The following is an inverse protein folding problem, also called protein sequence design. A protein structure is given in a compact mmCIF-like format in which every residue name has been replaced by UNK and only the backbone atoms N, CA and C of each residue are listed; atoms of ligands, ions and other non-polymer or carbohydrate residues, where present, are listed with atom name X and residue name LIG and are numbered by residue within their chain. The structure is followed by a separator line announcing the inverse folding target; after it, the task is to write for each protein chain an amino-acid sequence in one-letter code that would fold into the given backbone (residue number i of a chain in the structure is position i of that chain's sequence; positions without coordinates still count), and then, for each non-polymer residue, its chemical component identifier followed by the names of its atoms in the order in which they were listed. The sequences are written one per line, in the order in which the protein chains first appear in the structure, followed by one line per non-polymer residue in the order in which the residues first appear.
data_IF_207701829989
#
_entry.id   IF_207701829989
#
_cell.length_a   1.000
_cell.length_b   1.000
_cell.length_c   1.000
_cell.angle_alpha   90.00
_cell.angle_beta   90.00
_cell.angle_gamma   90.00
#
_symmetry.space_group_name_H-M   'P 1'
#
loop_
_entity.id
_entity.type
_entity.pdbx_description
1 polymer ?
#
# COMPACT_ATOMS: atom_id res chain seq x y z
N UNK A 1 -23.18 1.58 49.91
CA UNK A 1 -21.78 1.39 49.56
C UNK A 1 -20.98 0.06 48.95
N UNK A 2 -21.38 -0.71 50.19
CA UNK A 2 -20.85 -2.18 49.72
C UNK A 2 -21.19 -3.07 48.52
N UNK A 3 -22.45 -2.80 48.51
CA UNK A 3 -23.57 -3.63 47.35
C UNK A 3 -22.90 -3.23 45.61
N UNK A 4 -21.77 -2.08 45.53
CA UNK A 4 -21.79 -1.82 44.01
C UNK A 4 -19.85 -2.90 43.94
N UNK A 5 -19.44 -2.50 45.12
CA UNK A 5 -17.69 -3.58 44.51
C UNK A 5 -18.36 -5.53 44.88
N UNK A 6 -19.32 -5.81 45.76
CA UNK A 6 -20.05 -7.19 45.65
C UNK A 6 -20.72 -7.79 44.44
N UNK A 7 -21.22 -6.49 44.26
CA UNK A 7 -22.09 -7.04 42.01
C UNK A 7 -21.41 -7.67 41.33
N UNK A 8 -19.57 -6.93 41.42
CA UNK A 8 -18.95 -7.58 40.43
C UNK A 8 -19.15 -8.90 40.65
N UNK A 9 -18.94 -9.51 39.57
CA UNK A 9 -18.36 -10.83 39.42
C UNK A 9 -17.08 -11.47 39.69
N UNK A 10 -16.01 -10.33 39.40
CA UNK A 10 -14.73 -10.65 39.72
C UNK A 10 -14.48 -9.75 41.14
N UNK A 11 -14.96 -10.37 42.05
CA UNK A 11 -14.61 -10.54 43.38
C UNK A 11 -14.98 -11.53 44.40
N UNK A 12 -13.96 -11.59 45.67
CA UNK A 12 -14.02 -12.81 46.21
C UNK A 12 -15.00 -12.18 47.52
N UNK A 13 -16.15 -12.25 48.04
CA UNK A 13 -16.73 -12.11 49.49
C UNK A 13 -16.61 -12.91 50.96
N UNK A 14 -15.90 -11.89 51.68
CA UNK A 14 -15.62 -12.33 52.70
C UNK A 14 -16.83 -11.92 54.26
N UNK A 15 -17.40 -13.20 54.08
CA UNK A 15 -19.07 -12.89 54.97
C UNK A 15 -18.27 -12.87 56.11
N UNK A 16 -17.96 -11.82 57.46
CA UNK A 16 -17.26 -12.08 58.31
C UNK A 16 -18.64 -12.51 59.58
N UNK A 17 -18.62 -13.41 60.58
CA UNK A 17 -19.72 -12.86 61.39
C UNK A 17 -19.42 -13.18 62.73
N UNK A 18 -19.49 -12.75 63.71
CA UNK A 18 -18.80 -13.13 65.30
C UNK A 18 -20.13 -14.20 65.35
N UNK A 19 -18.50 -15.24 66.08
CA UNK A 19 -19.72 -16.31 66.74
C UNK A 19 -20.52 -16.51 67.94
N UNK A 20 -20.30 -15.41 68.23
CA UNK A 20 -21.56 -15.15 69.77
C UNK A 20 -22.99 -14.40 69.20
N UNK A 21 -22.80 -14.18 68.37
CA UNK A 21 -24.46 -13.94 67.69
C UNK A 21 -25.14 -15.11 66.85
N UNK A 22 -26.30 -14.81 66.73
CA UNK A 22 -27.06 -15.78 66.13
C UNK A 22 -26.46 -16.04 64.73
N UNK A 23 -26.15 -16.82 63.91
CA UNK A 23 -25.73 -16.36 62.21
C UNK A 23 -26.96 -16.20 61.28
N UNK A 24 -28.31 -16.57 61.34
CA UNK A 24 -29.56 -16.19 60.93
C UNK A 24 -29.91 -14.66 60.88
N UNK A 25 -29.55 -13.79 62.09
CA UNK A 25 -29.35 -12.91 61.75
C UNK A 25 -28.61 -11.80 61.02
N UNK A 26 -26.99 -12.54 60.65
CA UNK A 26 -25.81 -11.62 59.64
C UNK A 26 -26.30 -11.27 58.53
N UNK A 27 -26.26 -9.94 58.62
CA UNK A 27 -26.19 -8.91 57.51
C UNK A 27 -25.44 -9.35 56.55
N UNK A 28 -24.02 -9.56 57.10
CA UNK A 28 -22.96 -10.00 55.94
C UNK A 28 -23.27 -11.21 54.71
N UNK A 29 -23.90 -12.24 55.72
CA UNK A 29 -24.35 -13.37 55.05
C UNK A 29 -25.92 -12.76 54.22
N UNK A 30 -26.66 -12.64 54.31
CA UNK A 30 -27.88 -11.76 53.42
C UNK A 30 -27.32 -10.97 52.47
N UNK A 31 -26.64 -9.76 52.80
CA UNK A 31 -26.03 -9.29 51.73
C UNK A 31 -25.74 -10.11 50.89
N UNK A 32 -24.63 -10.95 51.30
CA UNK A 32 -23.79 -11.75 50.35
C UNK A 32 -24.50 -12.91 49.06
N UNK A 33 -26.18 -13.58 49.57
CA UNK A 33 -27.18 -14.18 49.23
C UNK A 33 -27.25 -13.02 48.08
N UNK A 34 -27.67 -12.57 48.24
CA UNK A 34 -28.35 -11.26 47.14
C UNK A 34 -27.25 -11.44 45.99
N UNK A 35 -26.37 -11.40 45.99
CA UNK A 35 -25.34 -11.20 44.85
C UNK A 35 -24.85 -12.00 44.46
N UNK A 36 -24.81 -13.16 45.32
CA UNK A 36 -23.74 -14.77 44.93
C UNK A 36 -24.87 -15.77 45.65
N UNK A 37 -26.18 -16.08 44.99
CA UNK A 37 -27.19 -17.03 45.52
C UNK A 37 -26.83 -18.85 45.26
N UNK A 38 -25.47 -18.94 44.61
CA UNK A 38 -24.76 -19.90 44.47
C UNK A 38 -23.68 -20.23 45.61
N UNK A 39 -23.22 -19.12 46.23
CA UNK A 39 -21.97 -19.48 47.23
C UNK A 39 -20.62 -19.84 46.21
N UNK A 40 -20.68 -19.94 44.91
CA UNK A 40 -19.74 -19.68 43.96
C UNK A 40 -18.22 -18.63 44.39
N UNK A 41 -18.24 -17.49 45.24
CA UNK A 41 -17.55 -16.80 45.36
C UNK A 41 -17.37 -16.50 46.93
N UNK A 42 -17.99 -16.75 47.80
CA UNK A 42 -18.96 -16.09 49.16
C UNK A 42 -18.00 -17.26 49.87
N UNK A 43 -16.91 -16.96 51.22
CA UNK A 43 -16.24 -17.09 52.08
C UNK A 43 -16.78 -17.34 53.76
N UNK A 44 -17.68 -17.83 53.97
CA UNK A 44 -18.06 -17.47 55.50
C UNK A 44 -16.86 -17.53 56.46
N UNK A 45 -17.38 -16.72 57.53
CA UNK A 45 -15.47 -16.81 58.43
C UNK A 45 -16.30 -16.35 59.70
N UNK A 46 -16.25 -17.27 60.60
CA UNK A 46 -16.42 -17.17 62.17
C UNK A 46 -15.77 -16.63 62.77
N UNK A 47 -15.48 -15.53 63.36
CA UNK A 47 -14.60 -14.56 64.51
C UNK A 47 -14.86 -14.58 65.51
N UNK A 48 -14.22 -14.61 67.11
CA UNK A 48 -14.35 -14.18 68.16
C UNK A 48 -15.24 -15.50 68.71
N UNK A 49 -15.14 -16.57 68.36
CA UNK A 49 -15.07 -18.47 68.84
C UNK A 49 -14.89 -18.23 70.04
N UNK A 50 -13.70 -17.88 70.89
CA UNK A 50 -13.36 -17.96 72.36
C UNK A 50 -14.31 -16.92 73.01
N UNK A 51 -14.93 -16.28 72.21
CA UNK A 51 -15.72 -15.50 73.59
C UNK A 51 -17.66 -16.16 73.48
N UNK A 52 -17.77 -17.38 72.87
CA UNK A 52 -19.18 -18.18 72.93
C UNK A 52 -19.37 -18.42 74.64
N UNK A 53 -20.78 -18.53 74.98
CA UNK A 53 -21.19 -18.65 76.05
C UNK A 53 -20.71 -20.23 76.53
N UNK A 54 -20.49 -20.62 77.73
CA UNK A 54 -20.28 -21.79 78.38
C UNK A 54 -21.30 -22.99 77.98
N UNK A 55 -20.85 -24.04 76.99
CA UNK A 55 -21.79 -24.81 77.18
C UNK A 55 -22.60 -24.45 75.70
N UNK A 56 -21.85 -23.84 75.28
CA UNK A 56 -22.46 -23.73 73.04
C UNK A 56 -21.41 -23.72 72.43
N UNK A 57 -21.31 -24.60 71.31
CA UNK A 57 -20.47 -24.36 70.36
C UNK A 57 -20.99 -24.19 68.95
N UNK A 58 -19.74 -23.92 68.06
CA UNK A 58 -20.16 -23.16 66.60
C UNK A 58 -19.88 -24.26 65.41
N UNK A 59 -19.76 -25.84 66.17
CA UNK A 59 -19.44 -26.59 65.27
C UNK A 59 -20.43 -27.16 64.43
N UNK A 60 -21.79 -26.93 64.44
CA UNK A 60 -22.85 -27.08 63.11
C UNK A 60 -22.05 -26.11 62.08
N UNK A 61 -21.93 -24.92 62.49
CA UNK A 61 -22.22 -24.05 62.14
C UNK A 61 -20.34 -24.30 61.12
N UNK A 62 -19.44 -24.54 62.11
CA UNK A 62 -18.17 -24.61 61.27
C UNK A 62 -17.76 -26.19 60.06
N UNK A 63 -18.90 -26.91 60.56
CA UNK A 63 -19.24 -27.85 59.61
C UNK A 63 -20.22 -27.87 58.42
N UNK A 64 -20.42 -26.79 58.51
CA UNK A 64 -21.48 -26.20 57.16
C UNK A 64 -22.86 -26.61 57.38
N UNK A 65 -23.71 -27.50 58.46
CA UNK A 65 -24.61 -27.95 58.63
C UNK A 65 -25.53 -27.08 59.12
N UNK A 66 -25.72 -25.96 60.08
CA UNK A 66 -26.46 -25.09 60.07
C UNK A 66 -26.48 -24.37 58.93
N UNK A 67 -25.78 -23.83 57.68
CA UNK A 67 -25.88 -22.95 57.13
C UNK A 67 -24.49 -23.72 56.09
N UNK A 68 -25.32 -23.68 54.58
CA UNK A 68 -24.35 -24.36 53.59
C UNK A 68 -23.59 -23.39 52.44
N UNK A 69 -22.80 -23.40 52.78
CA UNK A 69 -21.61 -22.40 51.34
C UNK A 69 -21.46 -23.50 50.91
N UNK A 70 -20.15 -23.15 49.40
CA UNK A 70 -19.96 -23.89 48.41
C UNK A 70 -18.71 -24.02 49.51
N UNK A 71 -17.74 -23.15 49.74
CA UNK A 71 -16.60 -23.33 50.61
C UNK A 71 -16.95 -23.25 52.11
N UNK A 72 -15.97 -24.11 53.26
CA UNK A 72 -15.90 -24.37 54.15
C UNK A 72 -16.37 -23.03 55.24
N UNK A 73 -16.39 -23.36 56.16
CA UNK A 73 -16.90 -22.12 57.37
C UNK A 73 -14.98 -22.08 57.77
N UNK A 74 -14.68 -21.02 58.43
CA UNK A 74 -13.58 -20.93 58.65
C UNK A 74 -13.45 -20.27 59.63
N UNK A 75 -13.37 -20.48 60.85
CA UNK A 75 -13.44 -20.13 62.46
C UNK A 75 -11.61 -19.26 62.86
N UNK A 76 -12.11 -18.00 63.34
CA UNK A 76 -10.56 -17.69 63.09
C UNK A 76 -10.62 -17.17 64.51
N UNK A 77 -9.47 -17.31 65.10
CA UNK A 77 -9.37 -16.10 67.00
C UNK A 77 -8.23 -15.23 66.64
N UNK A 78 -8.74 -13.68 66.79
CA UNK A 78 -8.07 -12.64 66.65
C UNK A 78 -7.69 -12.13 67.95
N UNK A 79 -6.44 -11.19 67.97
CA UNK A 79 -6.42 -10.35 69.02
C UNK A 79 -7.42 -9.59 69.93
N UNK A 80 -7.34 -10.17 71.05
CA UNK A 80 -8.80 -9.18 72.41
C UNK A 80 -8.05 -7.45 71.53
N UNK A 81 -8.92 -7.03 72.34
CA UNK A 81 -8.87 -5.60 73.15
C UNK A 81 -7.34 -5.14 74.18
N UNK A 82 -7.36 -6.19 75.02
CA UNK A 82 -6.64 -6.13 75.91
C UNK A 82 -4.82 -6.97 75.12
N UNK A 83 -4.92 -7.80 74.33
CA UNK A 83 -4.02 -7.97 73.47
C UNK A 83 -3.48 -6.81 72.70
N UNK A 84 -3.97 -6.09 72.31
CA UNK A 84 -4.30 -4.71 70.78
C UNK A 84 -2.96 -3.78 72.20
N UNK A 85 -4.21 -3.03 73.09
CA UNK A 85 -3.24 -2.57 74.38
C UNK A 85 -1.98 -2.80 74.79
N UNK A 86 -1.80 -4.39 75.04
CA UNK A 86 -0.40 -4.56 75.25
C UNK A 86 0.86 -5.29 74.30
N UNK A 87 0.53 -4.79 72.78
CA UNK A 87 1.24 -4.76 71.62
C UNK A 87 1.66 -6.19 71.16
N UNK A 88 0.70 -7.60 71.73
CA UNK A 88 0.93 -9.06 71.71
C UNK A 88 1.23 -8.83 70.06
N UNK A 89 2.70 -9.67 69.56
CA UNK A 89 2.86 -9.91 68.40
C UNK A 89 2.27 -11.04 67.72
N UNK A 90 2.05 -10.81 66.40
CA UNK A 90 0.99 -11.50 65.28
C UNK A 90 1.73 -12.94 65.29
N UNK A 91 2.72 -13.29 65.27
CA UNK A 91 3.37 -14.67 65.43
C UNK A 91 2.78 -15.51 66.89
N UNK A 92 2.91 -14.53 68.14
CA UNK A 92 2.44 -14.76 69.50
C UNK A 92 0.90 -15.29 69.49
N UNK A 93 0.12 -14.03 68.45
CA UNK A 93 -1.00 -14.25 68.08
C UNK A 93 -1.71 -15.75 67.68
N UNK A 94 -0.79 -16.19 66.69
CA UNK A 94 -1.34 -17.15 65.94
C UNK A 94 -1.06 -18.45 66.29
N UNK A 95 0.25 -18.33 67.19
CA UNK A 95 0.24 -19.71 68.21
C UNK A 95 -0.54 -19.68 68.78
N UNK A 96 -1.10 -18.93 69.34
CA UNK A 96 -2.32 -18.80 70.32
C UNK A 96 -3.54 -19.30 69.48
N UNK A 97 -3.92 -18.80 68.71
CA UNK A 97 -4.93 -19.50 67.57
C UNK A 97 -5.05 -21.01 67.89
N UNK A 98 -3.15 -21.47 67.42
CA UNK A 98 -3.17 -22.62 67.00
C UNK A 98 -3.41 -23.85 68.33
N UNK A 99 -2.72 -23.61 69.60
CA UNK A 99 -3.18 -23.86 70.37
C UNK A 99 -4.91 -23.89 70.70
N UNK A 100 -5.56 -22.92 70.81
CA UNK A 100 -7.08 -23.01 71.11
C UNK A 100 -7.80 -23.76 70.54
N UNK A 101 -7.45 -24.35 69.04
CA UNK A 101 -8.21 -25.18 68.09
C UNK A 101 -7.34 -26.51 68.50
N UNK A 102 -6.19 -26.83 68.92
CA UNK A 102 -5.95 -27.99 69.33
C UNK A 102 -6.18 -28.25 70.62
N UNK A 103 -6.50 -27.72 71.43
CA UNK A 103 -6.49 -28.23 72.97
C UNK A 103 -7.87 -28.01 73.15
N UNK A 104 -8.77 -26.73 72.29
CA UNK A 104 -10.08 -27.02 72.56
C UNK A 104 -11.17 -28.73 72.54
N UNK A 105 -11.97 -29.57 73.48
CA UNK A 105 -12.09 -30.18 72.99
C UNK A 105 -13.39 -30.55 71.90
N UNK A 106 -14.11 -29.21 71.96
CA UNK A 106 -15.11 -29.44 70.65
C UNK A 106 -14.58 -29.33 69.16
N UNK A 107 -13.30 -28.52 69.05
CA UNK A 107 -12.84 -27.88 67.77
C UNK A 107 -11.14 -29.20 67.25
N UNK A 108 -11.06 -29.51 68.10
CA UNK A 108 -10.06 -30.69 68.42
C UNK A 108 -9.72 -31.16 66.42
N UNK A 109 -11.00 -31.60 66.51
CA UNK A 109 -11.42 -32.47 65.33
C UNK A 109 -11.61 -31.40 63.81
N UNK A 110 -11.59 -30.35 64.13
CA UNK A 110 -11.46 -29.50 62.98
C UNK A 110 -10.24 -28.49 62.57
N UNK A 111 -9.38 -28.76 63.84
CA UNK A 111 -8.33 -27.87 64.14
C UNK A 111 -7.44 -27.82 62.47
N UNK A 112 -7.02 -28.58 61.92
CA UNK A 112 -6.64 -28.91 60.09
C UNK A 112 -7.15 -27.67 59.46
N UNK A 113 -8.38 -27.57 59.66
CA UNK A 113 -8.88 -26.66 58.55
C UNK A 113 -9.68 -25.03 59.28
N UNK A 114 -9.15 -24.97 60.32
CA UNK A 114 -9.49 -23.40 60.93
C UNK A 114 -7.88 -22.73 61.49
N UNK A 115 -8.55 -21.49 61.65
CA UNK A 115 -7.36 -20.80 62.27
C UNK A 115 -6.74 -20.03 60.66
N UNK A 116 -6.34 -18.57 61.19
CA UNK A 116 -6.01 -17.29 60.14
C UNK A 116 -5.02 -18.00 58.99
N UNK A 117 -4.29 -18.70 59.57
CA UNK A 117 -3.46 -19.26 58.22
C UNK A 117 -3.92 -20.18 57.18
N UNK A 118 -5.03 -21.17 57.85
CA UNK A 118 -5.69 -22.12 56.92
C UNK A 118 -6.50 -21.65 55.76
N UNK A 119 -7.13 -20.09 56.33
CA UNK A 119 -7.91 -19.36 55.80
C UNK A 119 -7.41 -18.88 54.65
N UNK A 120 -5.71 -17.86 54.83
CA UNK A 120 -5.31 -17.45 54.10
C UNK A 120 -4.93 -18.06 53.11
N UNK A 121 -4.11 -19.45 53.44
CA UNK A 121 -4.00 -20.16 51.57
C UNK A 121 -5.60 -20.52 51.30
N UNK A 122 -6.43 -20.90 52.12
CA UNK A 122 -7.79 -21.40 50.92
C UNK A 122 -8.10 -19.79 50.37
N UNK A 123 -7.42 -18.53 50.80
CA UNK A 123 -8.04 -17.28 50.03
C UNK A 123 -6.83 -17.28 48.61
N UNK A 124 -5.80 -17.63 48.98
CA UNK A 124 -4.59 -17.78 48.21
C UNK A 124 -4.98 -18.49 46.98
N UNK A 125 -4.60 -19.68 47.30
CA UNK A 125 -5.74 -21.24 46.21
C UNK A 125 -6.77 -20.76 45.45
N UNK A 126 -7.64 -19.79 46.31
CA UNK A 126 -9.14 -19.75 45.56
C UNK A 126 -8.82 -18.45 44.20
N UNK A 127 -7.59 -17.02 44.84
CA UNK A 127 -7.79 -16.62 44.26
C UNK A 127 -6.77 -16.86 42.64
N UNK A 128 -5.71 -17.89 43.28
CA UNK A 128 -5.16 -18.37 41.81
C UNK A 128 -5.73 -19.07 40.82
N UNK A 129 -6.35 -19.67 41.59
CA UNK A 129 -7.24 -20.64 40.17
C UNK A 129 -8.55 -19.34 39.86
N UNK A 130 -8.76 -18.42 39.93
CA UNK A 130 -9.53 -17.34 39.12
C UNK A 130 -8.45 -17.16 38.43
N UNK A 131 -7.63 -16.13 39.13
CA UNK A 131 -6.76 -16.06 37.87
C UNK A 131 -6.15 -16.19 36.34
N UNK A 132 -5.92 -17.79 36.79
CA UNK A 132 -5.40 -19.04 35.84
C UNK A 132 -6.45 -18.83 34.74
N UNK A 133 -8.20 -19.09 35.52
CA UNK A 133 -9.11 -19.03 34.43
C UNK A 133 -9.45 -17.90 33.72
N UNK A 134 -9.15 -16.94 34.17
CA UNK A 134 -9.42 -15.38 33.36
C UNK A 134 -7.86 -15.23 32.28
N UNK A 135 -6.82 -15.81 32.58
CA UNK A 135 -5.83 -15.78 31.61
C UNK A 135 -6.08 -16.20 30.01
N UNK A 136 -6.38 -17.25 30.07
CA UNK A 136 -6.59 -17.41 28.57
C UNK A 136 -7.72 -16.33 28.10
N UNK A 137 -8.00 -16.04 28.66
CA UNK A 137 -9.60 -14.64 28.01
C UNK A 137 -8.73 -12.91 27.82
N UNK A 138 -8.13 -13.11 28.35
CA UNK A 138 -7.06 -11.82 28.74
C UNK A 138 -5.84 -11.69 27.72
N UNK A 139 -5.52 -12.92 27.45
CA UNK A 139 -4.46 -13.31 26.39
C UNK A 139 -5.13 -13.56 24.78
N UNK A 140 -5.95 -13.90 24.81
CA UNK A 140 -7.03 -13.78 23.40
C UNK A 140 -7.52 -12.13 23.39
N UNK A 141 -7.79 -11.31 24.15
CA UNK A 141 -8.27 -9.90 23.93
C UNK A 141 -6.36 -9.39 23.51
N UNK A 142 -5.88 -9.46 24.02
CA UNK A 142 -4.39 -9.16 23.78
C UNK A 142 -4.27 -8.97 22.58
N UNK A 143 -4.05 -10.36 22.02
CA UNK A 143 -3.99 -11.09 21.04
C UNK A 143 -4.95 -10.44 19.76
N UNK A 144 -5.66 -10.41 19.91
CA UNK A 144 -7.38 -9.62 19.01
C UNK A 144 -6.54 -8.23 18.68
N UNK A 145 -6.25 -7.58 19.93
CA UNK A 145 -6.24 -5.99 19.72
C UNK A 145 -5.08 -5.53 18.86
N UNK A 146 -3.83 -6.71 18.93
CA UNK A 146 -2.60 -6.52 18.77
C UNK A 146 -2.70 -6.42 17.51
N UNK A 147 -3.59 -7.48 16.81
CA UNK A 147 -3.94 -7.67 15.31
C UNK A 147 -4.47 -6.43 14.51
N UNK A 148 -5.56 -5.92 15.36
CA UNK A 148 -6.40 -5.05 14.71
C UNK A 148 -5.47 -3.72 14.93
N UNK A 149 -4.81 -3.65 15.96
CA UNK A 149 -3.59 -2.46 15.60
C UNK A 149 -2.52 -2.51 14.75
N UNK A 150 -1.54 -3.61 14.33
CA UNK A 150 -0.98 -4.13 13.45
C UNK A 150 -1.47 -3.84 12.12
N UNK A 151 -3.00 -3.95 11.85
CA UNK A 151 -3.85 -3.91 10.70
C UNK A 151 -3.96 -2.10 10.24
N UNK A 152 -4.20 -1.76 11.28
CA UNK A 152 -4.66 -0.02 11.04
C UNK A 152 -2.97 0.87 10.76
N UNK A 153 -1.89 0.12 11.83
CA UNK A 153 -0.49 1.04 11.15
C UNK A 153 0.09 0.82 9.72
N UNK A 154 -0.32 -0.96 9.51
CA UNK A 154 -0.19 -1.10 8.26
C UNK A 154 -0.90 -0.33 7.42
N UNK A 155 -2.15 0.02 7.54
CA UNK A 155 -2.91 1.07 6.55
C UNK A 155 -2.17 2.61 6.45
N UNK A 156 -1.85 2.53 7.67
CA UNK A 156 -1.48 4.09 8.04
C UNK A 156 0.13 4.39 6.73
N UNK A 157 0.78 3.34 6.75
CA UNK A 157 2.13 2.59 6.66
C UNK A 157 3.26 3.03 7.54
N UNK A 158 4.89 3.22 7.03
CA UNK A 158 6.11 2.85 7.86
C UNK A 158 6.13 4.40 8.11
N UNK A 159 6.67 4.19 9.89
CA UNK A 159 7.16 5.25 10.07
C UNK A 159 8.49 6.00 9.48
N UNK A 160 8.45 7.08 8.80
CA UNK A 160 9.49 8.39 8.41
C UNK A 160 10.54 7.80 9.12
N UNK A 161 11.98 7.46 8.80
CA UNK A 161 12.97 7.32 9.38
C UNK A 161 13.36 8.83 9.84
N UNK A 162 14.27 9.02 10.85
CA UNK A 162 14.96 10.20 11.60
C UNK A 162 15.87 10.59 10.91
N UNK A 163 16.91 9.77 10.25
CA UNK A 163 18.33 9.88 9.36
C UNK A 163 18.05 10.52 7.77
N UNK A 164 18.90 10.75 7.30
CA UNK A 164 18.90 11.47 5.96
C UNK A 164 18.79 9.92 4.59
N UNK A 165 19.74 9.30 5.66
CA UNK A 165 19.45 7.44 4.67
C UNK A 165 18.43 7.27 4.72
N UNK A 166 17.62 7.21 5.58
CA UNK A 166 16.49 6.67 5.62
C UNK A 166 15.39 7.04 5.20
N UNK A 167 15.28 8.15 5.21
CA UNK A 167 14.46 9.40 4.46
C UNK A 167 14.96 9.02 2.71
N UNK A 168 15.75 8.96 2.48
CA UNK A 168 16.50 8.61 0.83
C UNK A 168 15.81 7.39 0.64
N UNK A 169 15.82 6.37 1.42
CA UNK A 169 15.91 4.96 1.19
C UNK A 169 14.56 4.77 0.98
N UNK A 170 13.37 5.69 1.79
CA UNK A 170 11.70 5.30 1.65
C UNK A 170 11.59 6.09 0.35
N UNK A 171 11.84 7.49 -0.24
CA UNK A 171 11.60 8.10 -1.07
C UNK A 171 11.80 7.36 -2.35
N UNK A 172 13.35 6.21 -1.79
CA UNK A 172 13.77 5.59 -3.37
C UNK A 172 12.68 4.56 -3.32
N UNK A 173 12.16 3.86 -2.34
CA UNK A 173 11.24 2.70 -2.39
C UNK A 173 9.44 3.22 -3.17
N UNK A 174 9.20 4.35 -2.56
CA UNK A 174 7.97 4.72 -2.87
C UNK A 174 8.45 4.92 -4.74
N UNK A 175 9.64 5.40 -5.22
CA UNK A 175 9.79 5.97 -6.34
C UNK A 175 9.49 4.84 -7.55
N UNK A 176 10.04 3.48 -6.85
CA UNK A 176 10.26 2.30 -7.11
C UNK A 176 9.21 1.77 -7.22
N UNK A 177 8.21 1.63 -6.45
CA UNK A 177 6.65 1.36 -6.35
C UNK A 177 5.73 1.71 -7.72
N UNK A 178 6.46 3.41 -7.86
CA UNK A 178 5.72 3.85 -8.80
C UNK A 178 6.05 4.09 -10.23
N UNK A 179 7.27 3.72 -10.48
CA UNK A 179 8.54 3.03 -11.63
C UNK A 179 7.21 1.44 -11.86
N UNK A 180 7.42 0.68 -11.01
CA UNK A 180 6.90 -0.63 -11.25
C UNK A 180 5.65 -0.73 -11.82
N UNK A 181 4.87 0.13 -11.21
CA UNK A 181 3.28 0.16 -11.64
C UNK A 181 3.33 0.94 -13.16
N UNK A 182 4.40 1.77 -13.31
CA UNK A 182 3.96 2.64 -14.81
C UNK A 182 4.35 1.25 -15.99
N UNK A 183 5.13 0.42 -15.36
CA UNK A 183 6.17 -0.65 -16.47
C UNK A 183 5.18 -1.73 -16.38
N UNK A 184 4.23 -2.02 -15.44
CA UNK A 184 2.92 -2.39 -15.56
C UNK A 184 1.97 -2.54 -16.62
N UNK A 185 1.86 -0.84 -16.81
CA UNK A 185 0.84 -0.53 -17.73
C UNK A 185 1.67 -0.34 -19.53
N UNK A 186 3.03 -0.18 -19.02
CA UNK A 186 3.68 -0.67 -20.80
C UNK A 186 3.85 -1.97 -21.43
N UNK A 187 3.96 -2.99 -20.31
CA UNK A 187 3.99 -4.40 -20.26
C UNK A 187 3.18 -4.74 -20.53
N UNK A 188 1.48 -3.99 -20.70
CA UNK A 188 0.44 -5.08 -21.12
C UNK A 188 -0.12 -5.41 -19.70
N UNK A 189 -0.13 -5.70 -18.45
CA UNK A 189 -0.13 -5.87 -17.18
C UNK A 189 -1.37 -5.60 -16.33
N UNK A 190 -1.34 -4.09 -17.01
CA UNK A 190 -2.42 -2.98 -16.99
C UNK A 190 -2.83 -2.23 -18.17
N UNK A 191 -4.22 -2.35 -17.96
CA UNK A 191 -4.57 -1.35 -19.07
C UNK A 191 -3.76 0.00 -19.15
N UNK A 192 -3.63 0.57 -20.73
CA UNK A 192 -3.83 1.76 -21.30
C UNK A 192 -2.22 1.60 -22.11
N UNK A 193 -1.09 0.75 -22.02
CA UNK A 193 0.13 0.27 -23.38
C UNK A 193 -0.93 0.03 -24.77
N UNK A 194 -1.25 -0.45 -24.64
CA UNK A 194 -2.45 -0.97 -25.59
C UNK A 194 -2.68 0.05 -26.71
N UNK A 195 -2.84 1.30 -26.16
CA UNK A 195 -3.78 2.59 -27.04
C UNK A 195 -2.07 2.93 -27.91
N UNK A 196 -1.00 2.85 -27.49
CA UNK A 196 0.11 2.92 -28.34
C UNK A 196 0.02 2.30 -29.91
N UNK A 197 -0.33 1.14 -29.85
CA UNK A 197 -0.70 0.52 -31.15
C UNK A 197 -1.41 0.69 -31.89
N UNK A 198 -2.53 1.36 -31.38
CA UNK A 198 -3.53 2.16 -32.37
C UNK A 198 -3.46 3.51 -32.71
N UNK A 199 -2.23 4.44 -32.41
CA UNK A 199 -1.59 5.40 -33.08
C UNK A 199 -0.71 4.68 -34.35
N UNK A 200 -0.18 3.79 -34.39
CA UNK A 200 0.35 2.84 -35.25
C UNK A 200 0.00 2.16 -36.27
N UNK A 201 -1.38 1.36 -35.91
CA UNK A 201 -2.00 0.87 -36.25
C UNK A 201 -2.83 1.87 -36.98
N UNK A 202 -3.79 2.17 -36.80
CA UNK A 202 -5.01 2.98 -37.12
C UNK A 202 -4.49 4.86 -37.82
N UNK A 203 -4.00 5.12 -36.39
CA UNK A 203 -4.22 6.77 -36.62
C UNK A 203 -2.93 6.97 -38.07
N UNK A 204 -1.73 6.49 -37.47
CA UNK A 204 -0.65 7.19 -38.75
C UNK A 204 -0.90 6.58 -40.31
N UNK A 205 -1.48 5.08 -40.40
CA UNK A 205 -1.87 4.86 -41.51
C UNK A 205 -3.31 5.56 -42.47
N UNK A 206 -4.66 6.14 -41.29
CA UNK A 206 -5.46 7.25 -42.05
C UNK A 206 -4.76 8.59 -41.99
N UNK A 207 -3.96 9.21 -41.71
CA UNK A 207 -3.10 10.07 -41.28
C UNK A 207 -2.33 10.42 -43.10
N UNK A 208 -1.58 8.98 -43.25
CA UNK A 208 -0.71 9.00 -44.47
C UNK A 208 -1.79 9.19 -45.72
N UNK A 209 -3.06 8.25 -45.57
CA UNK A 209 -3.91 7.70 -46.74
C UNK A 209 -4.62 9.52 -46.72
N UNK A 210 -4.70 10.82 -45.67
CA UNK A 210 -5.52 11.78 -45.99
C UNK A 210 -4.90 12.52 -46.31
N UNK A 211 -3.43 12.52 -46.82
CA UNK A 211 -2.62 13.36 -47.55
C UNK A 211 -2.73 13.45 -49.51
N UNK A 212 -3.44 12.26 -49.68
CA UNK A 212 -4.23 11.99 -51.21
C UNK A 212 -2.67 12.85 -52.07
N UNK A 213 -1.80 11.79 -52.15
CA UNK A 213 -1.10 12.05 -53.05
C UNK A 213 -1.44 11.70 -54.68
N UNK A 214 -2.45 11.11 -54.93
CA UNK A 214 -2.69 11.07 -56.22
C UNK A 214 -3.45 12.57 -56.65
N UNK A 215 -4.22 13.12 -55.70
CA UNK A 215 -3.91 15.02 -56.12
C UNK A 215 -2.91 15.90 -56.12
N UNK A 216 -1.88 15.48 -55.24
CA UNK A 216 -0.70 16.56 -55.51
C UNK A 216 -0.07 15.99 -56.62
N UNK A 217 -0.23 14.73 -57.42
CA UNK A 217 0.36 14.18 -58.44
C UNK A 217 -0.23 14.28 -59.81
N UNK A 218 -1.42 15.36 -59.45
CA UNK A 218 -1.83 15.66 -60.62
C UNK A 218 -1.48 16.17 -61.91
N UNK A 219 -2.10 15.83 -62.92
CA UNK A 219 -1.72 15.84 -64.11
C UNK A 219 -1.02 17.61 -64.47
N UNK A 220 -1.99 18.44 -63.83
CA UNK A 220 -1.45 20.23 -64.52
C UNK A 220 -0.29 20.34 -63.12
N UNK A 221 -0.10 19.78 -62.06
CA UNK A 221 0.75 19.78 -60.90
C UNK A 221 1.97 19.36 -61.87
N UNK A 222 1.49 18.45 -62.01
CA UNK A 222 3.19 17.46 -62.31
C UNK A 222 3.72 18.14 -64.06
N UNK A 223 2.89 18.77 -64.82
CA UNK A 223 3.22 19.83 -66.00
C UNK A 223 3.99 20.92 -65.47
N UNK A 224 3.34 21.60 -64.51
CA UNK A 224 3.73 22.77 -63.72
C UNK A 224 5.43 22.90 -63.18
N UNK A 225 5.26 21.80 -62.36
CA UNK A 225 6.61 21.31 -61.29
C UNK A 225 7.81 21.09 -62.18
N UNK A 226 6.86 20.09 -63.48
CA UNK A 226 8.13 19.55 -64.04
C UNK A 226 9.10 21.05 -65.46
N UNK A 227 8.22 21.71 -65.74
CA UNK A 227 8.34 23.29 -66.15
C UNK A 227 8.93 23.74 -65.91
N UNK A 228 8.76 24.34 -64.46
CA UNK A 228 9.49 24.96 -63.40
C UNK A 228 11.01 24.84 -63.03
N UNK A 229 10.80 23.32 -62.66
CA UNK A 229 12.34 22.49 -62.11
C UNK A 229 13.34 22.85 -63.89
N UNK A 230 12.43 22.52 -64.93
CA UNK A 230 13.21 22.32 -66.48
C UNK A 230 14.22 23.95 -66.93
N UNK A 231 13.02 24.91 -65.82
CA UNK A 231 13.47 25.99 -66.33
C UNK A 231 13.80 26.45 -68.28
N UNK A 232 15.15 27.09 -68.58
CA UNK A 232 15.02 27.68 -69.99
C UNK A 232 15.43 26.26 -70.89
N UNK A 233 16.41 25.38 -70.11
CA UNK A 233 17.32 24.62 -70.83
C UNK A 233 15.88 23.06 -71.23
N UNK A 234 15.90 22.75 -72.28
CA UNK A 234 14.94 21.43 -72.55
C UNK A 234 16.25 20.08 -72.06
N UNK A 235 15.53 19.45 -71.58
CA UNK A 235 15.80 17.61 -71.29
C UNK A 235 16.04 16.88 -72.73
N UNK A 236 16.82 16.45 -73.08
CA UNK A 236 17.02 15.68 -74.05
C UNK A 236 16.38 14.15 -73.76
N UNK A 237 16.55 13.70 -72.52
CA UNK A 237 16.32 12.31 -72.51
C UNK A 237 15.37 12.14 -71.14
N UNK A 238 15.04 12.59 -70.40
CA UNK A 238 13.97 12.91 -69.11
C UNK A 238 14.21 13.91 -68.50
N UNK A 239 13.36 14.41 -67.59
CA UNK A 239 13.71 15.60 -66.51
C UNK A 239 13.91 15.07 -65.15
N UNK A 240 15.04 15.00 -65.03
CA UNK A 240 15.57 14.13 -63.77
C UNK A 240 15.71 15.21 -62.32
N UNK A 241 15.55 15.98 -62.42
CA UNK A 241 15.48 17.78 -61.55
C UNK A 241 13.80 17.67 -61.79
N UNK A 242 12.75 17.55 -62.99
CA UNK A 242 11.49 17.74 -62.19
C UNK A 242 11.26 16.29 -61.48
N UNK A 243 11.34 15.07 -61.37
CA UNK A 243 11.27 13.96 -60.63
C UNK A 243 12.08 14.24 -59.48
N UNK A 244 12.73 14.68 -58.90
CA UNK A 244 13.26 14.52 -57.59
C UNK A 244 12.81 16.11 -57.05
N UNK A 245 11.85 16.49 -57.79
CA UNK A 245 11.30 18.31 -56.74
C UNK A 245 9.94 17.68 -56.64
N UNK A 246 9.13 16.63 -57.79
CA UNK A 246 7.96 16.10 -57.40
C UNK A 246 7.94 15.08 -56.50
N UNK A 247 9.30 14.42 -56.00
CA UNK A 247 9.17 13.23 -55.38
C UNK A 247 9.25 14.39 -53.81
N UNK A 248 10.26 15.44 -53.51
CA UNK A 248 10.56 16.03 -52.68
C UNK A 248 9.11 16.55 -52.29
N UNK A 249 8.20 16.79 -53.08
CA UNK A 249 7.49 18.12 -52.69
C UNK A 249 6.38 16.92 -51.92
N UNK A 250 5.87 15.55 -52.15
CA UNK A 250 5.41 14.65 -51.79
C UNK A 250 5.54 14.15 -50.01
N UNK A 251 7.07 13.73 -50.31
CA UNK A 251 7.59 13.66 -49.16
C UNK A 251 7.76 14.03 -48.14
N UNK A 252 7.78 15.70 -47.99
CA UNK A 252 8.12 16.42 -47.08
C UNK A 252 6.83 16.67 -46.57
N UNK A 253 5.63 15.99 -47.03
CA UNK A 253 4.07 16.12 -46.32
C UNK A 253 4.21 15.21 -45.38
N UNK A 254 5.01 14.17 -44.99
CA UNK A 254 4.94 13.54 -44.75
C UNK A 254 5.10 13.39 -42.89
N UNK A 255 6.07 14.40 -43.01
CA UNK A 255 6.66 15.10 -42.05
C UNK A 255 5.30 15.14 -40.67
N UNK A 256 4.37 16.20 -41.00
CA UNK A 256 3.59 16.36 -40.46
C UNK A 256 2.69 15.22 -39.83
N UNK A 257 1.98 14.58 -40.50
CA UNK A 257 2.26 12.92 -39.80
C UNK A 257 2.60 12.20 -38.84
N UNK A 258 4.29 12.29 -38.64
CA UNK A 258 4.89 11.77 -38.32
C UNK A 258 5.04 12.44 -37.03
N UNK A 259 5.42 13.60 -36.97
CA UNK A 259 5.61 14.45 -35.70
C UNK A 259 4.17 14.28 -34.91
N UNK A 260 3.08 14.07 -35.68
CA UNK A 260 1.81 14.04 -34.74
C UNK A 260 1.68 12.73 -34.40
N UNK A 261 1.72 11.78 -34.56
CA UNK A 261 2.03 10.54 -34.28
C UNK A 261 3.14 10.11 -32.95
N UNK A 262 4.40 11.11 -33.29
CA UNK A 262 5.43 11.50 -31.56
C UNK A 262 3.87 12.11 -30.94
N UNK A 263 3.42 13.02 -31.21
CA UNK A 263 2.70 13.98 -29.84
C UNK A 263 1.54 12.91 -29.63
N UNK A 264 1.04 11.92 -29.97
CA UNK A 264 -0.13 11.26 -29.90
C UNK A 264 0.76 10.34 -29.05
N UNK A 265 1.87 9.63 -29.43
CA UNK A 265 2.21 8.59 -27.92
C UNK A 265 2.83 9.05 -26.66
N UNK A 266 3.62 10.66 -27.01
CA UNK A 266 3.98 11.50 -25.31
C UNK A 266 2.64 11.95 -25.00
N UNK A 267 1.54 11.90 -25.04
CA UNK A 267 0.63 12.18 -24.58
C UNK A 267 -0.45 11.01 -24.04
N UNK A 268 -0.29 9.81 -24.11
CA UNK A 268 -0.56 8.35 -23.73
C UNK A 268 0.16 8.21 -22.83
N UNK A 269 2.06 8.47 -23.28
CA UNK A 269 2.34 8.10 -22.00
C UNK A 269 2.65 9.10 -20.64
N UNK A 270 2.02 10.38 -20.65
CA UNK A 270 1.58 11.36 -20.07
C UNK A 270 0.31 11.16 -19.04
N UNK A 271 -0.24 10.30 -19.86
CA UNK A 271 -2.25 10.14 -19.31
C UNK A 271 -1.76 8.14 -18.06
N UNK A 272 -0.39 7.57 -18.83
CA UNK A 272 0.12 6.19 -17.95
C UNK A 272 0.64 6.66 -16.43
N UNK A 273 1.49 7.87 -16.90
CA UNK A 273 2.12 8.52 -15.54
C UNK A 273 0.83 8.85 -14.47
N UNK A 274 -0.01 9.77 -15.10
CA UNK A 274 -1.15 10.13 -14.38
C UNK A 274 -2.01 9.11 -13.60
N UNK A 275 -1.53 7.96 -14.21
CA UNK A 275 -2.49 6.72 -13.55
C UNK A 275 -1.78 5.78 -12.75
N UNK A 276 -0.11 5.40 -12.66
CA UNK A 276 0.77 5.05 -12.38
C UNK A 276 0.70 6.06 -10.98
N UNK A 277 0.47 7.77 -11.12
CA UNK A 277 0.46 8.19 -9.25
C UNK A 277 -0.58 8.07 -8.77
N UNK A 278 -2.01 7.64 -9.09
CA UNK A 278 -2.94 7.47 -8.42
C UNK A 278 -3.16 5.92 -7.92
N UNK A 279 -2.36 5.00 -8.62
CA UNK A 279 -2.37 3.53 -8.47
C UNK A 279 -1.36 3.61 -7.10
N UNK A 280 -0.29 4.53 -7.15
CA UNK A 280 0.70 4.25 -6.23
C UNK A 280 -0.13 4.69 -4.80
N UNK A 281 -0.21 3.90 -3.72
CA UNK A 281 -1.22 4.29 -2.41
C UNK A 281 0.06 5.02 -1.55
N UNK A 282 1.59 5.21 -1.51
CA UNK A 282 2.17 6.01 -0.61
C UNK A 282 1.97 7.06 -1.27
N UNK A 283 2.39 7.46 -2.51
CA UNK A 283 2.59 8.77 -3.26
C UNK A 283 1.08 9.34 -2.82
N UNK A 284 -0.31 8.78 -2.34
CA UNK A 284 -1.24 9.66 -1.43
C UNK A 284 -0.98 10.06 -0.46
N UNK A 285 0.11 9.80 0.50
CA UNK A 285 0.40 9.91 1.60
C UNK A 285 0.82 11.10 2.10
N UNK A 286 1.56 11.24 0.99
CA UNK A 286 2.76 12.71 0.47
C UNK A 286 2.50 13.59 -0.34
N UNK A 287 1.92 14.37 -0.54
CA UNK A 287 1.20 15.22 -1.78
C UNK A 287 2.65 15.74 -2.41
N UNK A 288 3.67 16.55 -1.50
CA UNK A 288 4.72 17.09 -2.22
C UNK A 288 5.74 16.15 -3.12
N UNK A 289 5.64 15.04 -2.33
CA UNK A 289 6.62 14.36 -2.89
C UNK A 289 5.61 13.60 -4.54
N UNK A 290 4.51 13.70 -4.32
CA UNK A 290 3.61 13.27 -5.34
C UNK A 290 3.39 14.13 -6.75
N UNK A 291 3.92 15.43 -6.41
CA UNK A 291 3.87 16.77 -7.17
C UNK A 291 5.40 16.87 -7.85
N UNK A 292 6.28 16.71 -6.85
CA UNK A 292 7.63 16.52 -7.76
C UNK A 292 8.04 15.35 -8.38
N UNK A 293 7.41 13.80 -8.26
CA UNK A 293 7.80 12.58 -9.01
C UNK A 293 6.96 13.20 -10.00
N UNK A 294 5.59 13.92 -10.18
CA UNK A 294 4.73 13.88 -11.23
C UNK A 294 5.88 14.71 -12.09
N UNK A 295 5.81 15.34 -11.62
CA UNK A 295 6.68 16.71 -13.02
C UNK A 295 8.35 16.52 -13.53
N UNK A 296 8.85 15.75 -12.39
CA UNK A 296 10.02 14.91 -12.81
C UNK A 296 9.98 13.81 -13.98
N UNK A 297 9.10 12.99 -13.69
CA UNK A 297 8.74 12.14 -15.04
C UNK A 297 7.88 13.04 -16.25
N UNK A 298 7.08 14.04 -16.06
CA UNK A 298 7.26 14.72 -17.33
C UNK A 298 7.67 15.33 -17.72
N UNK A 299 9.18 15.92 -17.35
CA UNK A 299 9.73 16.64 -18.03
C UNK A 299 11.36 15.10 -18.51
N UNK A 300 11.04 14.26 -17.72
CA UNK A 300 11.74 13.37 -18.38
C UNK A 300 10.74 13.27 -20.26
N UNK A 301 9.35 13.10 -19.68
CA UNK A 301 9.24 12.38 -20.95
C UNK A 301 9.02 13.59 -22.00
N UNK A 302 9.10 15.03 -21.81
CA UNK A 302 9.29 16.24 -22.96
C UNK A 302 10.69 15.75 -23.43
N UNK A 303 11.64 15.37 -22.45
CA UNK A 303 13.24 15.18 -23.11
C UNK A 303 13.07 14.55 -24.33
N UNK A 304 12.49 12.91 -24.17
CA UNK A 304 12.43 12.09 -24.78
C UNK A 304 11.54 11.98 -25.72
N UNK A 305 10.42 12.84 -26.00
CA UNK A 305 9.71 13.64 -27.21
C UNK A 305 10.46 14.11 -28.17
N UNK A 306 11.68 15.43 -27.75
CA UNK A 306 11.77 16.01 -28.30
C UNK A 306 13.56 15.01 -29.04
N UNK A 307 13.66 14.43 -28.73
CA UNK A 307 15.22 13.60 -29.21
C UNK A 307 14.13 12.68 -30.63
N UNK A 308 12.50 11.76 -29.69
CA UNK A 308 11.80 11.08 -30.75
C UNK A 308 11.12 11.83 -32.06
N UNK A 309 10.92 13.29 -31.77
CA UNK A 309 10.67 14.25 -33.22
C UNK A 309 11.88 14.20 -34.44
N UNK A 310 13.01 14.84 -33.39
CA UNK A 310 14.81 14.66 -34.35
C UNK A 310 14.68 13.59 -35.03
N UNK A 311 14.76 12.39 -34.41
CA UNK A 311 15.15 11.31 -34.99
C UNK A 311 14.25 10.86 -35.81
N UNK A 312 12.70 10.95 -36.10
CA UNK A 312 11.94 10.42 -37.00
C UNK A 312 11.96 11.71 -37.86
N UNK A 313 11.77 12.89 -37.74
CA UNK A 313 12.09 14.33 -38.77
C UNK A 313 13.39 13.16 -39.81
N UNK A 314 14.37 13.30 -38.97
CA UNK A 314 15.74 12.45 -39.91
C UNK A 314 14.86 11.40 -40.78
N UNK A 315 14.33 10.25 -39.96
CA UNK A 315 14.30 9.21 -41.27
C UNK A 315 13.18 10.13 -42.42
N UNK A 316 12.78 10.64 -42.25
CA UNK A 316 11.36 11.33 -43.64
C UNK A 316 13.08 12.34 -44.00
N UNK A 317 13.87 12.57 -43.57
CA UNK A 317 14.65 13.47 -44.31
C UNK A 317 15.87 12.94 -44.83
N UNK A 318 16.20 11.83 -44.33
CA UNK A 318 16.76 10.36 -45.26
C UNK A 318 16.37 9.82 -46.75
N UNK A 319 14.96 9.68 -46.50
CA UNK A 319 14.19 9.22 -47.81
C UNK A 319 14.01 10.56 -48.73
N UNK A 320 13.44 11.90 -48.77
CA UNK A 320 13.52 12.83 -49.33
C UNK A 320 15.61 13.09 -50.08
N UNK A 321 16.27 12.72 -49.27
CA UNK A 321 17.79 13.15 -49.68
C UNK A 321 18.25 12.16 -50.56
N UNK A 322 17.94 10.97 -50.35
CA UNK A 322 18.24 9.90 -51.11
C UNK A 322 17.26 8.92 -52.38
N UNK A 323 17.47 9.20 -53.52
CA UNK A 323 16.29 8.61 -54.26
C UNK A 323 16.98 7.21 -54.62
N UNK A 324 16.18 6.03 -53.93
CA UNK A 324 16.09 4.81 -54.14
C UNK A 324 16.45 4.28 -56.27
N UNK A 325 17.42 4.47 -57.07
CA UNK A 325 17.76 4.49 -58.52
C UNK A 325 16.89 3.04 -59.19
N UNK A 326 17.43 2.09 -57.99
CA UNK A 326 16.94 0.57 -58.40
C UNK A 326 15.41 0.42 -58.41
N UNK A 327 14.93 1.20 -57.75
CA UNK A 327 13.21 1.43 -57.82
C UNK A 327 13.00 2.13 -59.40
N UNK A 328 13.41 2.65 -59.88
CA UNK A 328 13.22 3.55 -61.01
C UNK A 328 13.77 2.36 -62.36
N UNK A 329 14.72 1.60 -62.07
CA UNK A 329 15.26 0.54 -63.00
C UNK A 329 14.08 -0.44 -63.55
N UNK A 330 13.37 -0.82 -62.44
CA UNK A 330 12.42 -2.05 -62.56
C UNK A 330 11.19 -1.75 -63.24
N UNK A 331 11.20 -0.40 -63.29
CA UNK A 331 9.64 0.03 -63.54
C UNK A 331 9.65 -0.51 -65.38
N UNK A 332 8.44 -1.06 -66.00
CA UNK A 332 8.41 -1.45 -67.18
C UNK A 332 9.12 -0.49 -68.23
N UNK A 333 9.98 -1.05 -69.01
CA UNK A 333 10.82 0.21 -70.24
C UNK A 333 9.78 -0.58 -71.35
N UNK A 334 8.55 0.62 -71.73
CA UNK A 334 8.19 0.40 -73.12
C UNK A 334 8.82 1.00 -73.97
N UNK A 335 9.29 -0.44 -74.52
CA UNK A 335 10.12 0.70 -76.09
C UNK A 335 8.98 1.30 -76.97
N UNK A 336 9.33 2.41 -76.58
CA UNK A 336 8.71 3.00 -77.64
C UNK A 336 9.08 2.81 -78.74
N UNK A 337 9.12 2.25 -79.90
CA UNK A 337 9.15 2.41 -80.91
C UNK A 337 9.43 3.73 -81.41
N UNK A 338 10.51 4.29 -82.26
CA UNK A 338 11.09 5.47 -81.98
C UNK A 338 9.91 6.64 -83.03
N UNK A 339 9.48 7.56 -81.76
CA UNK A 339 8.59 8.38 -82.83
C UNK A 339 8.88 8.85 -83.78
N UNK A 340 7.98 9.52 -85.07
CA UNK A 340 8.45 10.15 -86.37
C UNK A 340 9.63 11.10 -86.13
N UNK A 341 10.15 11.22 -86.89
CA UNK A 341 11.06 12.71 -86.97
C UNK A 341 10.25 14.24 -86.89
N UNK A 342 9.07 14.15 -87.57
CA UNK A 342 8.06 15.24 -88.04
C UNK A 342 7.52 16.06 -86.59
N UNK A 343 7.38 15.42 -85.41
CA UNK A 343 7.09 16.35 -84.05
C UNK A 343 7.90 17.14 -83.92
N UNK A 344 7.09 18.08 -83.17
CA UNK A 344 8.60 19.20 -82.65
C UNK A 344 8.59 18.81 -81.16
N UNK A 345 10.20 19.59 -81.21
CA UNK A 345 10.93 19.03 -80.06
C UNK A 345 9.78 19.42 -78.64
N UNK A 346 9.05 20.73 -78.68
CA UNK A 346 8.09 20.94 -78.16
C UNK A 346 6.59 19.87 -77.70
N UNK A 347 6.71 18.45 -78.52
CA UNK A 347 5.38 17.99 -78.51
C UNK A 347 5.88 16.94 -77.64
N UNK A 348 7.09 16.54 -77.35
CA UNK A 348 7.59 15.47 -76.50
C UNK A 348 7.11 15.24 -75.17
N UNK A 349 6.29 16.28 -74.27
CA UNK A 349 5.21 16.57 -73.26
C UNK A 349 4.02 16.20 -73.66
N UNK A 350 3.93 15.33 -74.40
CA UNK A 350 2.72 14.44 -74.86
C UNK A 350 2.22 13.99 -73.45
N UNK A 351 0.98 14.39 -73.84
CA UNK A 351 -0.02 14.23 -71.77
C UNK A 351 0.00 12.78 -71.26
N UNK A 352 0.49 11.67 -72.62
CA UNK A 352 0.62 10.39 -71.88
C UNK A 352 2.27 10.00 -71.20
N UNK A 353 3.06 10.93 -71.67
CA UNK A 353 4.33 10.59 -70.33
C UNK A 353 3.97 11.46 -69.11
N UNK A 354 3.82 12.77 -69.36
CA UNK A 354 3.46 13.25 -68.41
C UNK A 354 2.43 12.93 -67.19
N UNK A 355 1.36 12.20 -67.49
CA UNK A 355 0.80 11.10 -66.56
C UNK A 355 1.90 9.41 -66.47
N UNK A 356 2.44 9.23 -67.15
CA UNK A 356 3.19 7.97 -66.44
C UNK A 356 4.69 8.78 -65.45
N UNK A 357 4.98 9.88 -65.40
CA UNK A 357 5.62 10.39 -64.61
C UNK A 357 5.15 10.54 -63.88
N UNK A 358 3.71 11.25 -63.23
CA UNK A 358 3.26 11.24 -62.45
C UNK A 358 2.96 9.61 -61.53
N UNK A 359 2.21 8.85 -62.65
CA UNK A 359 2.02 7.20 -62.12
C UNK A 359 3.53 6.69 -61.39
N UNK A 360 4.49 6.97 -62.03
CA UNK A 360 5.93 6.41 -61.58
C UNK A 360 5.99 7.35 -60.18
N UNK A 361 6.25 8.26 -60.31
CA UNK A 361 6.54 9.04 -58.88
C UNK A 361 5.52 8.89 -58.02
N UNK A 362 3.99 8.46 -57.94
CA UNK A 362 3.00 7.94 -56.80
C UNK A 362 3.69 6.21 -56.44
N UNK A 363 3.94 5.53 -57.62
CA UNK A 363 4.32 4.57 -57.08
C UNK A 363 5.74 3.99 -55.95
N UNK A 364 6.84 5.09 -56.61
CA UNK A 364 7.73 5.57 -55.56
C UNK A 364 7.18 5.86 -54.35
N UNK A 365 6.50 6.91 -54.00
CA UNK A 365 6.13 7.68 -52.48
C UNK A 365 5.24 6.21 -51.93
N UNK A 366 4.47 5.28 -52.28
CA UNK A 366 3.89 4.69 -51.73
C UNK A 366 4.38 3.75 -51.62
N UNK A 367 5.56 3.34 -52.38
CA UNK A 367 6.76 2.11 -51.50
C UNK A 367 7.77 3.43 -50.05
N UNK A 368 8.21 3.90 -50.49
CA UNK A 368 8.26 5.29 -49.25
C UNK A 368 7.88 5.26 -48.38
N UNK A 369 6.60 5.36 -48.26
CA UNK A 369 5.22 5.51 -47.47
C UNK A 369 5.28 4.16 -46.91
N UNK A 370 5.19 2.85 -47.47
CA UNK A 370 4.85 1.68 -46.63
C UNK A 370 6.63 1.23 -46.15
N UNK A 371 7.61 1.73 -46.49
CA UNK A 371 8.97 1.99 -45.45
C UNK A 371 8.91 2.65 -44.09
N UNK A 372 8.34 3.55 -44.67
CA UNK A 372 8.12 4.84 -43.29
C UNK A 372 7.39 4.61 -42.17
N UNK A 373 6.06 3.67 -42.80
CA UNK A 373 4.97 2.89 -41.47
C UNK A 373 5.63 1.94 -41.20
N UNK A 374 6.55 1.49 -41.21
CA UNK A 374 7.45 0.41 -40.26
C UNK A 374 9.07 0.97 -39.20
N UNK A 375 9.29 2.45 -40.39
CA UNK A 375 10.34 2.65 -39.35
C UNK A 375 9.86 4.08 -38.65
N UNK A 376 8.99 4.65 -38.73
CA UNK A 376 8.74 5.39 -37.97
C UNK A 376 8.23 5.07 -36.95
N UNK A 377 7.26 4.60 -36.31
CA UNK A 377 6.77 3.75 -35.05
C UNK A 377 8.01 2.97 -34.12
N UNK A 378 9.00 2.03 -34.82
CA UNK A 378 10.34 1.94 -34.29
C UNK A 378 11.43 3.10 -33.80
N UNK A 379 11.33 3.92 -34.29
CA UNK A 379 11.97 4.91 -34.09
C UNK A 379 11.28 6.06 -32.75
N UNK A 380 9.90 5.92 -32.70
CA UNK A 380 9.01 6.42 -31.39
C UNK A 380 9.09 5.63 -30.46
N UNK A 381 8.94 4.08 -30.55
CA UNK A 381 9.12 2.86 -29.57
C UNK A 381 10.38 3.49 -28.61
N UNK A 382 11.30 3.10 -29.54
CA UNK A 382 12.89 3.46 -29.30
C UNK A 382 13.26 4.69 -28.29
N UNK A 383 13.01 5.92 -29.15
CA UNK A 383 13.14 6.90 -27.97
C UNK A 383 12.41 7.69 -27.19
N UNK A 384 10.73 7.28 -26.95
CA UNK A 384 10.50 7.29 -26.48
C UNK A 384 9.76 6.26 -25.31
N UNK A 385 8.94 5.12 -26.14
CA UNK A 385 8.66 3.99 -24.92
C UNK A 385 9.58 3.37 -24.30
N UNK A 386 10.82 2.77 -24.75
CA UNK A 386 11.73 2.19 -24.25
C UNK A 386 12.69 3.12 -23.39
N UNK A 387 12.84 3.91 -23.95
CA UNK A 387 13.79 4.91 -23.17
C UNK A 387 12.82 5.33 -21.30
N UNK A 388 11.33 5.80 -21.90
CA UNK A 388 10.60 5.93 -20.71
C UNK A 388 10.22 4.64 -19.71
N UNK A 389 10.70 3.69 -20.29
CA UNK A 389 10.45 2.09 -19.57
C UNK A 389 11.89 2.60 -18.26
N UNK A 390 12.75 2.57 -18.97
CA UNK A 390 14.49 2.68 -18.50
C UNK A 390 14.65 3.62 -17.80
N UNK A 391 14.04 4.70 -17.96
CA UNK A 391 15.10 5.83 -17.44
C UNK A 391 14.20 7.14 -17.12
N UNK A 392 12.88 6.70 -16.92
CA UNK A 392 11.75 8.06 -16.56
C UNK A 392 11.98 8.64 -15.24
N UNK A 393 12.82 8.22 -14.64
CA UNK A 393 13.24 9.14 -12.61
C UNK A 393 14.65 8.78 -12.65
N UNK A 394 15.36 8.64 -13.42
CA UNK A 394 17.01 8.69 -13.69
C UNK A 394 17.42 9.73 -13.31
N UNK A 395 17.35 10.87 -13.68
CA UNK A 395 17.06 12.41 -13.46
C UNK A 395 16.75 12.79 -11.73
N UNK A 396 15.64 12.33 -11.81
CA UNK A 396 15.44 12.60 -10.40
C UNK A 396 15.70 11.98 -9.23
N UNK A 397 16.26 10.66 -9.33
CA UNK A 397 17.35 9.89 -8.55
C UNK A 397 18.52 10.47 -8.22
N UNK A 398 19.48 11.20 -9.65
CA UNK A 398 20.46 12.18 -9.13
C UNK A 398 20.04 13.77 -8.51
N UNK A 399 19.09 13.94 -8.53
CA UNK A 399 18.65 14.59 -8.16
C UNK A 399 18.74 15.19 -6.78
N UNK A 400 18.19 13.98 -6.26
CA UNK A 400 17.45 13.58 -4.69
C UNK A 400 18.65 13.20 -4.04
N UNK A 401 19.48 12.58 -4.93
CA UNK A 401 20.71 12.36 -4.22
C UNK A 401 21.96 13.41 -3.93
N UNK A 402 21.57 14.31 -4.20
CA UNK A 402 22.30 15.94 -4.16
C UNK A 402 21.12 16.67 -2.37
N UNK A 403 20.16 16.53 -2.30
CA UNK A 403 19.57 16.76 -0.92
C UNK A 403 19.59 16.80 0.24
N UNK A 404 19.80 17.62 0.99
CA UNK A 404 19.81 17.68 2.35
C UNK A 404 18.69 17.18 2.86
N UNK A 405 18.75 16.49 4.38
CA UNK A 405 17.90 15.87 5.10
C UNK A 405 16.88 16.92 5.34
N UNK A 406 16.17 18.05 5.87
CA UNK A 406 15.67 19.39 5.64
C UNK A 406 14.77 19.17 4.61
N UNK A 407 15.41 19.39 3.28
CA UNK A 407 14.89 19.07 1.47
C UNK A 407 13.75 17.72 1.66
N UNK A 408 14.80 16.80 1.82
CA UNK A 408 13.91 15.24 2.11
C UNK A 408 13.15 15.14 3.16
N UNK A 409 13.14 15.85 4.23
CA UNK A 409 11.62 15.75 5.24
C UNK A 409 10.57 16.51 4.51
N UNK A 410 10.98 17.48 3.63
CA UNK A 410 9.68 18.50 3.10
C UNK A 410 9.24 17.59 2.16
N UNK A 411 9.52 16.29 1.27
CA UNK A 411 9.03 16.02 0.31
C UNK A 411 7.87 14.54 0.94
N UNK A 412 9.00 14.41 2.14
CA UNK A 412 7.70 13.26 3.05
C UNK A 412 6.65 13.91 3.87
N UNK A 413 6.58 15.23 3.93
CA UNK A 413 5.83 15.44 4.55
C UNK A 413 4.32 15.19 4.62
N UNK A 414 4.17 14.64 5.57
CA UNK A 414 2.43 13.66 6.14
C UNK A 414 2.16 14.83 6.83
N UNK A 415 0.53 14.93 6.75
CA UNK A 415 -0.43 15.51 7.82
C UNK A 415 -0.27 14.89 9.03
N UNK A 416 0.17 15.92 10.00
CA UNK A 416 0.54 15.98 11.43
C UNK A 416 -0.49 15.04 12.22
N UNK A 417 -1.98 15.28 11.34
CA UNK A 417 -2.62 14.26 12.07
C UNK A 417 -2.48 12.36 12.15
N UNK A 418 -2.16 12.49 11.34
CA UNK A 418 -1.72 11.40 10.50
C UNK A 418 -0.81 10.77 11.56
N UNK A 419 0.59 11.05 11.47
CA UNK A 419 1.80 11.45 12.04
C UNK A 419 1.83 10.81 13.85
N UNK A 420 0.68 12.13 14.21
CA UNK A 420 0.64 11.73 15.54
C UNK A 420 0.04 10.37 15.69
N UNK A 421 -1.05 10.26 15.48
CA UNK A 421 -2.17 8.84 15.29
C UNK A 421 -1.05 7.54 14.83
N UNK A 422 0.03 7.57 14.05
CA UNK A 422 0.71 6.47 13.69
C UNK A 422 1.56 6.62 15.05
N UNK A 423 2.25 7.67 15.98
CA UNK A 423 3.00 7.05 17.25
C UNK A 423 2.21 6.51 18.03
N UNK A 424 0.83 7.56 18.52
CA UNK A 424 0.25 7.07 19.30
C UNK A 424 -0.52 5.03 19.15
N UNK A 425 -0.81 4.84 17.92
CA UNK A 425 -0.77 3.18 17.60
C UNK A 425 0.33 2.42 18.18
N UNK A 426 1.58 3.06 17.15
CA UNK A 426 2.60 2.47 18.00
C UNK A 426 3.27 2.26 19.36
N UNK A 427 2.72 3.38 20.10
CA UNK A 427 3.08 3.13 21.74
C UNK A 427 1.88 2.46 22.08
N UNK A 428 0.62 2.23 21.71
CA UNK A 428 -0.20 1.60 22.07
C UNK A 428 -0.16 -0.20 21.73
N UNK A 429 0.76 -0.57 20.61
CA UNK A 429 0.89 -1.72 20.23
C UNK A 429 2.38 -2.18 21.14
N UNK A 430 3.04 -1.53 21.39
CA UNK A 430 4.71 -1.80 22.11
C UNK A 430 3.89 -2.13 23.57
N UNK A 431 2.96 -1.35 23.89
CA UNK A 431 2.50 -1.91 25.19
C UNK A 431 1.68 -3.32 25.53
N UNK A 432 0.72 -3.14 24.28
CA UNK A 432 0.18 -4.71 24.29
C UNK A 432 1.05 -5.89 24.16
N UNK A 433 2.36 -5.15 23.37
CA UNK A 433 3.39 -6.10 23.26
C UNK A 433 4.08 -6.77 24.35
N UNK A 434 4.46 -5.70 25.11
CA UNK A 434 4.97 -6.09 26.50
C UNK A 434 4.16 -6.60 28.00
N UNK A 435 2.74 -6.47 27.53
CA UNK A 435 1.68 -7.31 28.27
C UNK A 435 1.55 -8.47 27.59
N UNK A 436 1.68 -8.59 26.12
CA UNK A 436 1.57 -10.06 25.54
C UNK A 436 2.97 -11.23 26.27
N UNK A 437 4.12 -10.50 26.15
CA UNK A 437 5.32 -11.38 26.96
C UNK A 437 5.27 -11.21 28.69
N UNK A 438 4.60 -10.47 29.21
CA UNK A 438 4.25 -10.91 30.48
C UNK A 438 3.08 -11.73 30.95
N UNK A 439 2.27 -11.72 30.00
CA UNK A 439 0.97 -12.63 30.31
C UNK A 439 1.69 -14.38 29.78
N UNK A 440 2.71 -14.02 28.76
CA UNK A 440 3.18 -15.40 27.92
C UNK A 440 3.86 -16.27 29.31
N UNK A 441 4.93 -15.30 30.36
CA UNK A 441 5.77 -15.14 31.12
C UNK A 441 5.39 -16.15 32.31
N UNK A 442 4.03 -15.63 32.68
CA UNK A 442 3.24 -16.47 33.69
C UNK A 442 2.36 -17.60 33.37
N UNK A 443 2.33 -17.72 32.14
CA UNK A 443 1.60 -18.53 31.49
C UNK A 443 2.31 -20.31 31.21
N UNK A 444 3.94 -19.83 31.09
CA UNK A 444 4.39 -20.85 31.06
C UNK A 444 5.02 -21.68 32.48
N UNK A 445 5.17 -20.75 33.45
CA UNK A 445 5.86 -21.20 34.86
C UNK A 445 5.26 -22.11 35.72
N UNK A 446 5.06 -23.30 34.96
CA UNK A 446 4.40 -24.17 35.51
C UNK A 446 5.05 -24.84 37.16
#
# INVERSE_FOLDING_TARGET
MVRSYIEKPNCIILAISPANQDLATSDAIKISREVDPKGDRTFGVLTKIDLMDKGTDAVDILEGKAYRLQYPWFGVVNRSQADINKNVDMIAARRREREYFANSPDYKHLAHRMGSEYLGKMLSKHLETVIKSRIPGIQSLVSKTIAELEAELSRLGKPVASDAGGKLYMIMEICRGFDQIYKEHLDGVRPGGDKIYNVFDNQLPAALKRLQFDKQLSMENVKKLITEADGYQPHLIAPEQGYRRLIESSLVSIRGPAEASVDAVHALLKDLVHKAIRETLELRQYPTLRVEVGNAAIDSLERMREESRKATLKLVDMECSYLTVDFFRKLPQDIEKGGNPTHSIFDRYNDSYLRRIGTNVLAYVNMVCASLRNSIPKSIVYCQVREAKRSLLDHFFTEIGKKEAKELSNLLNEDPAVMERRTALAKRLELYRNAQAEIDSVAWSK
#
